data_IF_910667978805
#
_entry.id   IF_910667978805
#
_cell.length_a   1.000
_cell.length_b   1.000
_cell.length_c   1.000
_cell.angle_alpha   90.00
_cell.angle_beta   90.00
_cell.angle_gamma   90.00
#
_symmetry.space_group_name_H-M   'P 1'
#
loop_
_entity.id
_entity.type
_entity.pdbx_description
1 polymer ?
#
# COMPACT_ATOMS: atom_id res chain seq x y z
N UNK A 1 23.55 -7.51 -24.91
CA UNK A 1 24.74 -6.45 -24.50
C UNK A 1 25.44 -6.38 -23.18
N UNK A 2 24.15 -5.79 -22.31
CA UNK A 2 24.64 -5.54 -20.81
C UNK A 2 24.46 -6.74 -19.92
N UNK A 3 24.02 -7.96 -20.44
CA UNK A 3 24.02 -9.15 -19.82
C UNK A 3 23.48 -8.72 -17.72
N UNK A 4 22.08 -7.49 -18.19
CA UNK A 4 21.56 -7.33 -16.87
C UNK A 4 20.22 -8.45 -16.44
N UNK A 5 20.76 -8.70 -15.08
CA UNK A 5 19.48 -9.63 -14.64
C UNK A 5 18.48 -9.09 -14.40
N UNK A 6 17.24 -9.28 -14.51
CA UNK A 6 15.74 -8.89 -13.54
C UNK A 6 15.22 -9.94 -12.63
N UNK A 7 14.38 -9.51 -11.69
CA UNK A 7 14.23 -9.49 -10.63
C UNK A 7 12.46 -9.08 -10.55
N UNK A 8 11.30 -10.45 -10.92
CA UNK A 8 9.95 -9.81 -11.05
C UNK A 8 9.60 -10.28 -9.25
N UNK A 9 8.79 -9.09 -9.17
CA UNK A 9 7.85 -9.19 -7.67
C UNK A 9 6.90 -9.47 -8.66
N UNK A 10 6.47 -10.71 -6.97
CA UNK A 10 5.31 -11.25 -7.48
C UNK A 10 4.39 -11.80 -6.08
N UNK A 11 3.43 -11.82 -5.56
CA UNK A 11 2.75 -12.17 -4.65
C UNK A 11 2.12 -13.70 -4.53
N UNK A 12 2.17 -14.38 -5.74
CA UNK A 12 1.61 -15.67 -5.82
C UNK A 12 2.31 -16.32 -7.04
N UNK A 13 2.11 -17.89 -6.76
CA UNK A 13 2.30 -18.78 -7.95
C UNK A 13 1.33 -18.19 -9.38
N UNK A 14 0.03 -17.67 -8.93
CA UNK A 14 -0.53 -16.92 -10.19
C UNK A 14 0.13 -15.94 -10.76
N UNK A 15 0.94 -15.19 -10.23
CA UNK A 15 1.23 -13.75 -10.31
C UNK A 15 2.27 -14.31 -11.06
N UNK A 16 2.93 -14.90 -11.05
CA UNK A 16 4.37 -15.52 -11.35
C UNK A 16 3.77 -16.01 -12.73
N UNK A 17 3.50 -17.35 -12.84
CA UNK A 17 2.83 -18.15 -13.96
C UNK A 17 2.11 -17.18 -15.15
N UNK A 18 1.81 -16.12 -14.95
CA UNK A 18 0.98 -14.86 -15.72
C UNK A 18 1.83 -14.11 -16.14
N UNK A 19 3.23 -13.69 -15.64
CA UNK A 19 4.02 -12.74 -16.23
C UNK A 19 5.11 -13.54 -16.82
N UNK A 20 5.03 -15.03 -16.65
CA UNK A 20 5.80 -15.80 -17.23
C UNK A 20 5.26 -15.84 -18.86
N UNK A 21 3.90 -16.66 -18.79
CA UNK A 21 3.50 -16.55 -19.89
C UNK A 21 3.15 -15.66 -20.88
N UNK A 22 3.20 -14.48 -20.27
CA UNK A 22 2.93 -13.19 -20.79
C UNK A 22 4.50 -13.16 -21.66
N UNK A 23 5.55 -12.89 -21.02
CA UNK A 23 6.76 -12.10 -21.35
C UNK A 23 8.18 -12.96 -21.02
N UNK A 24 8.44 -13.04 -19.30
CA UNK A 24 9.46 -13.70 -19.12
C UNK A 24 10.19 -15.03 -19.68
N UNK A 25 9.14 -15.69 -20.14
CA UNK A 25 9.78 -16.84 -20.76
C UNK A 25 10.72 -16.80 -22.24
N UNK A 26 10.37 -15.42 -22.47
CA UNK A 26 11.53 -15.69 -24.12
C UNK A 26 12.81 -14.41 -22.98
N UNK A 27 12.96 -14.37 -21.97
CA UNK A 27 14.30 -14.21 -21.45
C UNK A 27 15.05 -14.31 -20.43
N UNK A 28 14.11 -15.53 -20.34
CA UNK A 28 14.59 -16.69 -19.06
C UNK A 28 16.15 -17.01 -18.60
N UNK A 29 17.44 -16.36 -19.37
CA UNK A 29 18.57 -16.26 -19.51
C UNK A 29 18.70 -15.04 -18.63
N UNK A 30 17.83 -14.40 -18.46
CA UNK A 30 18.58 -13.19 -17.72
C UNK A 30 17.52 -13.01 -16.21
N UNK A 31 16.44 -14.13 -16.07
CA UNK A 31 16.03 -14.01 -14.83
C UNK A 31 17.12 -14.19 -13.33
N UNK A 32 17.41 -13.47 -12.76
CA UNK A 32 18.53 -13.67 -11.63
C UNK A 32 17.70 -14.28 -10.38
N UNK A 33 16.36 -13.75 -9.77
CA UNK A 33 15.91 -14.25 -9.37
C UNK A 33 14.55 -13.96 -8.80
N UNK A 34 13.44 -14.79 -8.48
CA UNK A 34 11.80 -14.17 -8.09
C UNK A 34 11.86 -13.56 -6.84
N UNK A 35 11.20 -12.41 -6.96
CA UNK A 35 11.22 -11.75 -5.53
C UNK A 35 9.74 -12.25 -4.64
N UNK A 36 9.77 -12.78 -4.21
CA UNK A 36 8.16 -13.29 -3.02
C UNK A 36 7.83 -12.00 -2.16
N UNK A 37 6.81 -11.15 -2.63
CA UNK A 37 6.64 -10.20 -1.45
C UNK A 37 5.25 -10.05 -1.21
N UNK A 38 5.36 -10.79 0.21
CA UNK A 38 4.27 -11.07 0.75
C UNK A 38 3.05 -9.91 1.01
N UNK A 39 1.55 -10.52 0.27
CA UNK A 39 1.20 -9.11 -0.01
C UNK A 39 0.17 -8.69 1.19
N UNK A 40 0.65 -9.04 2.70
CA UNK A 40 -0.56 -8.48 3.66
C UNK A 40 0.84 -7.99 5.10
N UNK A 41 2.09 -8.91 4.49
CA UNK A 41 3.15 -8.24 5.90
C UNK A 41 3.75 -7.23 5.51
N UNK A 42 4.11 -7.06 3.75
CA UNK A 42 5.03 -6.30 3.16
C UNK A 42 4.95 -4.64 3.17
N UNK A 43 5.82 -3.91 3.75
CA UNK A 43 6.08 -2.40 3.69
C UNK A 43 5.40 -1.31 2.33
N UNK A 44 4.92 -0.79 2.43
CA UNK A 44 4.88 0.23 0.44
C UNK A 44 3.54 -0.42 -0.50
N UNK A 45 3.60 -0.35 -1.56
CA UNK A 45 2.85 -1.06 -2.45
C UNK A 45 2.71 -2.50 -2.31
N UNK A 46 1.46 -3.38 -2.10
CA UNK A 46 0.99 -4.64 -1.97
C UNK A 46 0.64 -5.15 -3.38
N UNK A 47 1.16 -6.42 -3.86
CA UNK A 47 1.03 -7.26 -5.01
C UNK A 47 -0.68 -8.26 -4.30
N UNK A 48 -1.52 -7.57 -3.08
CA UNK A 48 -2.98 -8.57 -3.20
C UNK A 48 -3.68 -8.26 -4.43
N UNK A 49 -4.52 -9.23 -4.87
CA UNK A 49 -5.40 -9.49 -5.67
C UNK A 49 -6.38 -9.42 -5.23
N UNK A 50 -8.05 -8.80 -5.78
CA UNK A 50 -9.00 -8.84 -6.17
C UNK A 50 -9.75 -10.24 -5.42
N UNK A 51 -8.99 -11.17 -5.33
CA UNK A 51 -9.82 -12.50 -4.70
C UNK A 51 -9.35 -12.79 -3.49
N UNK A 52 -8.35 -12.23 -2.48
CA UNK A 52 -7.73 -12.14 -1.50
C UNK A 52 -8.20 -10.99 -0.45
N UNK A 53 -8.62 -11.58 0.76
CA UNK A 53 -9.20 -10.70 1.58
C UNK A 53 -8.14 -10.24 2.50
N UNK A 54 -8.51 -8.96 2.62
CA UNK A 54 -6.82 -8.05 2.64
C UNK A 54 -6.57 -8.54 4.38
N UNK A 55 -7.77 -8.66 5.10
CA UNK A 55 -8.29 -8.65 6.63
C UNK A 55 -8.01 -9.62 6.95
N UNK A 56 -7.47 -11.35 6.34
CA UNK A 56 -7.20 -12.35 6.14
C UNK A 56 -5.59 -12.58 5.81
N UNK A 57 -4.54 -12.21 6.35
CA UNK A 57 -3.64 -12.71 6.24
C UNK A 57 -3.06 -14.30 5.80
N UNK A 58 -2.48 -14.29 5.32
CA UNK A 58 -2.02 -16.10 5.05
C UNK A 58 -0.57 -16.57 5.28
N UNK A 59 -0.60 -17.71 6.01
CA UNK A 59 0.81 -18.11 5.86
C UNK A 59 1.53 -17.92 4.21
N UNK A 60 2.82 -17.67 4.65
CA UNK A 60 3.73 -17.62 3.15
C UNK A 60 4.65 -18.86 2.86
N UNK A 61 4.85 -19.91 3.71
CA UNK A 61 5.53 -21.07 3.22
C UNK A 61 4.50 -21.96 2.31
N UNK A 62 3.06 -21.63 2.36
CA UNK A 62 2.55 -22.80 1.34
C UNK A 62 2.57 -22.09 0.06
N UNK A 63 2.31 -21.23 0.15
CA UNK A 63 2.85 -19.67 -1.07
C UNK A 63 3.74 -20.03 -1.69
N UNK A 64 4.56 -19.99 -0.79
CA UNK A 64 6.24 -19.96 -1.75
C UNK A 64 6.41 -21.30 -1.82
N UNK A 65 5.76 -22.18 -1.13
CA UNK A 65 6.02 -23.96 -1.95
C UNK A 65 5.42 -23.94 -3.55
N UNK A 66 4.32 -23.38 -3.61
CA UNK A 66 3.73 -23.35 -4.75
C UNK A 66 4.32 -22.73 -6.28
N UNK A 67 4.71 -21.26 -5.30
CA UNK A 67 5.37 -20.51 -6.26
C UNK A 67 6.92 -21.05 -6.98
N UNK A 68 7.47 -22.34 -5.99
CA UNK A 68 8.42 -23.20 -6.46
C UNK A 68 7.92 -24.41 -7.33
N UNK A 69 7.31 -25.08 -6.93
CA UNK A 69 6.65 -25.60 -7.66
C UNK A 69 6.35 -25.74 -9.57
N UNK A 70 5.63 -24.27 -9.51
CA UNK A 70 5.43 -23.64 -10.74
C UNK A 70 6.65 -23.41 -11.43
N UNK A 71 7.92 -22.31 -10.56
CA UNK A 71 9.13 -22.55 -11.15
C UNK A 71 9.97 -23.70 -11.58
N UNK A 72 9.48 -24.83 -11.05
CA UNK A 72 10.12 -26.03 -11.58
C UNK A 72 9.31 -26.70 -12.91
N UNK A 73 8.48 -26.27 -13.27
CA UNK A 73 7.03 -26.55 -14.13
C UNK A 73 8.14 -25.94 -15.27
N UNK A 74 8.44 -24.64 -14.97
CA UNK A 74 9.14 -23.93 -15.95
C UNK A 74 11.12 -24.19 -16.13
N UNK A 75 11.18 -25.11 -15.84
CA UNK A 75 12.51 -24.87 -15.72
C UNK A 75 13.49 -24.47 -14.83
N UNK A 76 13.15 -23.62 -13.87
CA UNK A 76 13.59 -23.06 -12.80
C UNK A 76 14.08 -23.31 -11.23
N UNK A 77 14.00 -24.28 -11.66
CA UNK A 77 13.93 -24.97 -10.02
C UNK A 77 15.26 -24.31 -9.15
N UNK A 78 16.36 -23.85 -9.67
CA UNK A 78 17.17 -23.66 -8.84
C UNK A 78 17.40 -21.91 -8.92
N UNK A 79 16.79 -21.47 -9.87
CA UNK A 79 16.77 -19.85 -9.75
C UNK A 79 16.36 -19.54 -8.44
N UNK A 80 17.08 -18.31 -7.70
CA UNK A 80 16.53 -18.13 -6.18
C UNK A 80 15.39 -17.51 -6.11
N UNK A 81 14.61 -18.15 -5.00
CA UNK A 81 13.02 -17.40 -4.60
C UNK A 81 13.34 -16.06 -3.17
N UNK A 82 13.87 -14.96 -3.44
CA UNK A 82 13.94 -13.56 -2.70
C UNK A 82 12.63 -13.51 -1.61
N UNK A 83 12.66 -13.49 -0.52
CA UNK A 83 11.26 -13.63 0.29
C UNK A 83 11.53 -12.39 1.36
N UNK A 84 10.23 -11.38 0.68
CA UNK A 84 10.19 -9.95 1.42
C UNK A 84 9.04 -9.93 1.71
N UNK A 85 8.70 -9.37 3.20
CA UNK A 85 7.44 -8.86 3.77
C UNK A 85 7.65 -9.86 5.05
N UNK A 86 7.46 -9.17 6.17
CA UNK A 86 7.39 -9.68 7.66
C UNK A 86 8.47 -10.04 8.60
N UNK A 87 9.63 -10.60 7.30
CA UNK A 87 11.01 -11.04 7.52
C UNK A 87 11.28 -10.06 8.63
N UNK A 88 11.42 -10.55 10.12
CA UNK A 88 12.45 -9.98 10.91
C UNK A 88 13.69 -10.34 11.30
N UNK A 89 13.76 -11.67 12.10
CA UNK A 89 14.86 -12.88 12.78
C UNK A 89 15.15 -13.89 11.84
N UNK A 90 16.21 -13.89 11.42
CA UNK A 90 15.96 -14.94 10.42
C UNK A 90 15.76 -16.23 11.11
N UNK A 91 16.47 -16.57 12.15
CA UNK A 91 15.93 -17.28 13.52
C UNK A 91 14.94 -17.98 13.38
N UNK A 92 13.27 -17.37 12.99
CA UNK A 92 12.12 -17.42 13.13
C UNK A 92 11.75 -18.18 11.22
N UNK A 93 12.78 -18.19 10.51
CA UNK A 93 12.73 -18.63 8.97
C UNK A 93 14.27 -19.85 9.08
N UNK A 94 14.20 -20.30 9.91
CA UNK A 94 15.13 -21.46 9.78
C UNK A 94 14.48 -22.79 9.01
N UNK A 95 13.41 -22.90 9.30
CA UNK A 95 13.06 -24.25 8.36
C UNK A 95 12.70 -23.90 7.15
N UNK A 96 12.87 -22.91 6.45
CA UNK A 96 12.97 -22.56 4.90
C UNK A 96 14.77 -22.19 4.29
N UNK A 97 15.53 -22.20 5.11
CA UNK A 97 17.09 -22.14 4.91
C UNK A 97 17.13 -23.60 4.79
N UNK A 98 17.74 -23.88 3.57
CA UNK A 98 18.26 -24.98 2.75
C UNK A 98 17.24 -26.12 2.73
N UNK A 99 15.68 -25.70 2.71
CA UNK A 99 15.07 -26.60 2.40
C UNK A 99 14.63 -27.16 1.04
N UNK A 100 15.08 -28.32 0.88
CA UNK A 100 14.37 -29.10 -0.41
C UNK A 100 13.08 -28.82 -1.14
N UNK A 101 12.01 -28.59 -0.29
CA UNK A 101 10.76 -28.30 -0.88
C UNK A 101 11.15 -26.75 -1.62
N UNK A 102 11.64 -25.81 -0.95
CA UNK A 102 11.52 -24.48 -1.37
C UNK A 102 13.22 -24.13 -2.40
N UNK A 103 14.15 -25.08 -2.58
CA UNK A 103 15.13 -24.62 -2.96
C UNK A 103 15.70 -23.62 -2.30
N UNK A 104 16.83 -22.88 -3.62
CA UNK A 104 17.47 -21.60 -3.06
C UNK A 104 16.56 -20.55 -2.46
N UNK A 105 16.55 -20.16 -1.03
CA UNK A 105 15.77 -18.74 -0.69
C UNK A 105 17.18 -17.79 -0.34
N UNK A 106 16.65 -16.27 -0.58
CA UNK A 106 17.14 -15.02 0.19
C UNK A 106 16.11 -14.66 0.25
N UNK A 107 16.88 -13.46 1.26
CA UNK A 107 15.54 -12.37 2.13
C UNK A 107 16.17 -11.05 2.42
N UNK A 108 14.75 -10.25 1.58
CA UNK A 108 15.04 -8.75 1.24
C UNK A 108 14.30 -8.08 2.92
N UNK A 109 15.13 -6.79 2.74
CA UNK A 109 14.53 -6.14 3.92
C UNK A 109 14.12 -4.43 3.83
N UNK A 110 12.79 -4.07 3.64
CA UNK A 110 12.41 -2.85 3.45
C UNK A 110 12.48 -2.25 4.66
N UNK A 111 11.60 -2.14 5.40
CA UNK A 111 11.75 -1.72 7.01
C UNK A 111 12.18 -1.58 7.89
N UNK A 112 13.65 -2.73 8.20
CA UNK A 112 14.44 -2.62 9.28
C UNK A 112 15.41 -1.80 8.73
N UNK A 113 15.98 -1.41 7.36
CA UNK A 113 17.04 -0.41 7.37
C UNK A 113 16.44 0.74 7.21
N UNK A 114 14.93 1.17 7.37
CA UNK A 114 14.20 2.36 7.28
C UNK A 114 14.62 3.16 8.77
N UNK A 115 15.60 2.71 9.70
CA UNK A 115 16.04 2.71 10.66
C UNK A 115 17.83 3.11 11.62
N UNK A 116 18.05 3.03 9.87
CA UNK A 116 19.68 2.94 9.72
C UNK A 116 19.81 4.64 10.20
N UNK A 117 21.29 4.75 10.31
CA UNK A 117 21.90 5.96 10.25
C UNK A 117 22.02 6.59 8.85
N UNK A 118 22.21 5.74 7.75
CA UNK A 118 22.45 6.09 6.22
C UNK A 118 20.60 6.07 6.07
N UNK A 119 20.19 5.86 6.41
CA UNK A 119 18.95 6.17 5.61
C UNK A 119 17.94 7.28 5.99
N UNK A 120 17.78 7.87 4.72
CA UNK A 120 17.41 9.53 4.46
C UNK A 120 16.41 9.77 5.03
N UNK A 121 15.13 9.08 5.80
CA UNK A 121 13.94 9.29 6.34
C UNK A 121 14.67 10.47 7.54
N UNK A 122 13.33 11.34 7.74
CA UNK A 122 13.83 12.30 8.69
C UNK A 122 13.51 11.67 10.31
N UNK A 123 14.37 12.01 11.02
CA UNK A 123 14.31 12.16 12.37
C UNK A 123 13.23 11.86 13.42
N UNK A 124 12.19 12.84 12.75
CA UNK A 124 10.91 12.46 13.89
C UNK A 124 10.06 11.43 13.11
N UNK A 125 10.54 10.72 11.93
CA UNK A 125 10.20 9.25 11.39
C UNK A 125 10.92 8.41 11.88
N UNK A 126 12.00 8.20 12.07
CA UNK A 126 13.08 7.29 13.00
C UNK A 126 12.35 7.59 14.28
N UNK A 127 12.21 8.07 15.20
CA UNK A 127 11.68 8.60 16.02
C UNK A 127 10.20 8.17 16.38
N UNK A 128 9.25 7.92 15.29
CA UNK A 128 8.04 7.46 15.55
C UNK A 128 8.05 6.23 15.33
N UNK A 129 9.01 5.46 14.12
CA UNK A 129 9.23 3.85 14.21
C UNK A 129 9.26 3.37 15.86
N UNK A 130 9.98 3.68 16.72
CA UNK A 130 10.50 3.15 17.36
C UNK A 130 9.37 3.46 18.73
N UNK A 131 8.38 4.18 18.54
CA UNK A 131 6.86 4.10 19.15
C UNK A 131 6.13 3.60 18.88
N UNK A 132 5.96 2.14 17.61
CA UNK A 132 4.91 1.19 17.36
C UNK A 132 4.73 0.68 17.62
N UNK A 133 3.33 -0.05 18.20
CA UNK A 133 2.52 -0.73 18.69
C UNK A 133 2.33 -1.85 17.68
N UNK A 134 2.10 -3.01 18.17
CA UNK A 134 1.40 -4.28 16.94
C UNK A 134 -0.03 -3.15 16.91
N UNK A 135 -0.04 -3.54 15.48
CA UNK A 135 -1.45 -3.27 14.53
C UNK A 135 -1.52 -1.43 14.46
N UNK A 136 -0.42 -1.01 15.06
CA UNK A 136 -0.20 0.83 14.35
C UNK A 136 -0.17 0.87 12.92
N UNK A 137 0.12 -0.17 12.26
CA UNK A 137 0.45 -0.11 10.66
C UNK A 137 -1.01 -0.62 9.84
N UNK A 138 -1.47 -0.20 9.10
CA UNK A 138 -2.61 -0.62 7.92
C UNK A 138 -2.30 -0.69 6.59
N UNK A 139 -2.58 -1.93 6.42
CA UNK A 139 -3.04 -2.00 5.01
C UNK A 139 -4.22 -1.81 4.59
N UNK A 140 -4.15 -0.82 3.16
CA UNK A 140 -5.09 0.33 2.76
C UNK A 140 -4.84 0.52 1.23
N UNK A 141 -6.21 1.11 1.28
CA UNK A 141 -6.51 0.75 -0.94
C UNK A 141 -6.54 2.27 -1.37
N UNK A 142 -5.88 3.27 -0.29
CA UNK A 142 -6.11 4.64 -0.72
C UNK A 142 -4.93 5.17 -1.72
N UNK A 143 -4.55 4.47 -2.04
CA UNK A 143 -3.45 4.52 -3.64
C UNK A 143 -3.71 5.07 -4.39
N UNK A 144 -3.37 6.59 -5.19
CA UNK A 144 -3.81 6.66 -6.13
C UNK A 144 -3.69 5.38 -7.13
N UNK A 145 -2.71 4.66 -7.13
CA UNK A 145 -2.30 3.36 -8.16
C UNK A 145 -3.49 2.53 -8.07
N UNK A 146 -4.45 2.06 -6.98
CA UNK A 146 -5.48 1.57 -6.91
C UNK A 146 -5.08 0.02 -6.38
N UNK A 147 -3.76 -0.24 -6.36
CA UNK A 147 -3.40 -1.14 -5.27
C UNK A 147 -3.23 -0.75 -3.57
N UNK A 148 -3.33 -2.02 -3.01
CA UNK A 148 -2.53 -1.84 -1.64
C UNK A 148 -1.85 -1.34 -1.27
N UNK A 149 -1.32 -0.94 -0.18
CA UNK A 149 -0.39 0.04 0.55
C UNK A 149 -0.52 -0.46 2.11
N UNK A 150 0.92 -0.42 2.53
CA UNK A 150 1.14 -0.71 3.79
C UNK A 150 1.69 0.13 4.51
N UNK A 151 1.23 0.95 5.69
CA UNK A 151 1.50 2.55 6.23
C UNK A 151 1.52 2.70 7.74
N UNK A 152 2.00 3.19 8.36
CA UNK A 152 2.14 3.81 9.87
C UNK A 152 0.48 4.46 9.53
N UNK A 153 0.10 4.33 10.83
CA UNK A 153 -1.28 4.95 11.28
C UNK A 153 -1.43 6.23 11.77
N UNK A 154 -1.16 6.92 10.97
CA UNK A 154 -0.98 8.90 11.07
C UNK A 154 -1.91 9.01 11.33
N UNK A 155 -1.96 10.66 11.60
CA UNK A 155 -3.13 11.52 11.84
C UNK A 155 -4.08 11.56 10.39
N UNK A 156 -2.88 11.89 9.41
CA UNK A 156 -3.59 11.77 7.51
C UNK A 156 -4.17 10.57 7.77
N UNK A 157 -3.60 8.87 7.40
CA UNK A 157 -3.97 7.86 7.16
C UNK A 157 -5.46 7.83 7.86
N UNK A 158 -5.57 8.03 8.80
CA UNK A 158 -6.93 8.27 10.10
C UNK A 158 -7.75 8.83 9.60
N UNK A 159 -7.68 10.05 8.43
CA UNK A 159 -8.62 10.81 7.97
C UNK A 159 -8.67 10.16 6.64
N UNK A 160 -8.34 9.64 5.72
CA UNK A 160 -8.81 9.03 4.85
C UNK A 160 -9.49 7.94 5.32
N UNK A 161 -9.07 6.98 5.71
CA UNK A 161 -10.14 5.92 6.72
C UNK A 161 -11.84 6.57 6.82
N UNK A 162 -11.49 7.60 7.76
CA UNK A 162 -13.29 8.41 8.56
C UNK A 162 -14.00 9.19 7.22
N UNK A 163 -13.02 9.80 6.03
CA UNK A 163 -13.57 9.91 5.03
C UNK A 163 -13.99 9.10 3.70
N UNK A 164 -13.41 7.76 3.81
CA UNK A 164 -14.34 6.41 2.89
C UNK A 164 -15.21 5.99 4.29
N UNK A 165 -15.10 5.94 5.00
CA UNK A 165 -16.57 5.19 6.16
C UNK A 165 -17.67 6.64 6.22
N UNK A 166 -17.69 7.75 5.79
CA UNK A 166 -18.42 9.09 5.19
C UNK A 166 -19.08 9.02 3.93
N UNK A 167 -19.24 7.77 3.49
CA UNK A 167 -19.67 7.60 1.82
C UNK A 167 -20.94 6.61 1.74
N UNK A 168 -21.56 7.24 1.15
CA UNK A 168 -23.65 6.52 0.75
C UNK A 168 -23.63 6.50 -0.83
N UNK A 169 -24.09 5.45 -1.26
CA UNK A 169 -24.01 5.25 -2.90
C UNK A 169 -25.18 6.12 -3.23
N UNK A 170 -25.48 6.74 -4.31
CA UNK A 170 -26.43 8.03 -4.89
C UNK A 170 -27.08 7.63 -6.58
N UNK A 171 -27.70 8.24 -6.76
CA UNK A 171 -28.36 8.11 -8.08
C UNK A 171 -28.66 9.30 -8.53
N UNK A 172 -28.41 9.71 -10.01
CA UNK A 172 -28.59 11.28 -10.52
C UNK A 172 -30.26 11.28 -10.83
N UNK A 173 -30.92 9.95 -10.51
CA UNK A 173 -32.48 9.99 -10.59
C UNK A 173 -33.42 9.20 -10.06
N UNK A 174 -34.38 9.41 -9.63
CA UNK A 174 -35.37 8.62 -8.32
C UNK A 174 -35.02 7.35 -9.12
N UNK A 175 -34.84 5.82 -8.61
CA UNK A 175 -35.00 4.79 -9.14
C UNK A 175 -34.48 3.41 -8.19
N UNK A 176 -35.26 2.51 -8.06
CA UNK A 176 -35.08 1.61 -6.88
C UNK A 176 -35.62 1.99 -5.59
N UNK A 177 -34.60 2.09 -4.80
CA UNK A 177 -34.65 2.94 -3.39
C UNK A 177 -34.35 3.69 -2.91
N UNK A 178 -33.29 4.15 -4.12
CA UNK A 178 -32.66 5.67 -4.18
C UNK A 178 -33.65 6.56 -4.66
N UNK A 179 -34.77 6.71 -3.44
CA UNK A 179 -36.14 7.65 -3.76
C UNK A 179 -35.99 9.45 -2.59
N UNK A 180 -35.30 8.72 -1.58
CA UNK A 180 -34.45 10.37 -0.99
C UNK A 180 -33.53 11.39 -1.67
N UNK A 181 -34.97 12.84 -1.87
CA UNK A 181 -33.58 13.68 -2.15
C UNK A 181 -32.91 14.09 -0.92
N UNK A 182 -31.37 14.05 -1.40
CA UNK A 182 -30.07 15.04 -0.62
C UNK A 182 -29.66 15.91 -1.57
N UNK A 183 -29.59 17.14 -0.90
CA UNK A 183 -28.84 18.11 -1.69
C UNK A 183 -27.60 18.30 -0.24
N UNK A 184 -26.40 18.82 -0.85
CA UNK A 184 -25.53 19.80 0.08
C UNK A 184 -25.12 21.02 0.05
N UNK A 185 -26.55 21.78 -0.04
CA UNK A 185 -26.78 22.78 -0.18
C UNK A 185 -26.36 24.08 -1.37
N UNK A 186 -25.70 22.80 -2.19
CA UNK A 186 -25.73 23.55 -3.50
C UNK A 186 -26.59 23.04 -4.88
N UNK A 187 -26.90 23.45 -5.85
CA UNK A 187 -27.88 23.47 -7.06
C UNK A 187 -27.54 21.67 -7.00
N UNK A 188 -26.88 20.78 -6.84
CA UNK A 188 -26.56 19.54 -7.25
C UNK A 188 -28.14 18.74 -6.36
N UNK A 189 -28.56 18.18 -7.18
CA UNK A 189 -29.45 17.24 -6.30
C UNK A 189 -28.65 15.55 -6.44
N UNK A 190 -29.35 14.40 -5.59
CA UNK A 190 -28.72 13.28 -5.29
C UNK A 190 -29.94 12.45 -4.89
N UNK A 191 -29.93 11.20 -5.51
CA UNK A 191 -31.17 10.18 -4.85
C UNK A 191 -30.53 9.20 -4.38
N UNK A 192 -30.68 8.95 -3.32
CA UNK A 192 -30.04 8.06 -2.03
C UNK A 192 -31.10 7.61 -1.59
N UNK A 193 -30.84 6.74 -0.78
CA UNK A 193 -31.99 5.59 0.60
C UNK A 193 -32.04 6.36 1.73
N UNK A 194 -33.95 6.58 2.84
CA UNK A 194 -33.71 7.08 3.38
C UNK A 194 -32.81 6.99 4.24
N UNK A 195 -32.18 5.96 5.11
CA UNK A 195 -31.35 5.10 5.77
C UNK A 195 -29.97 6.00 5.43
N UNK A 196 -29.82 6.30 4.14
CA UNK A 196 -28.13 6.82 3.78
C UNK A 196 -28.76 8.74 3.80
N UNK A 197 -29.67 8.74 3.32
CA UNK A 197 -29.81 10.07 3.97
C UNK A 197 -30.16 10.82 5.59
N UNK A 198 -30.47 10.06 6.42
CA UNK A 198 -30.40 10.22 7.46
C UNK A 198 -28.60 10.11 7.72
N UNK A 199 -28.00 9.03 7.77
CA UNK A 199 -26.27 9.12 7.99
C UNK A 199 -25.72 10.36 7.32
N UNK A 200 -26.16 10.86 5.89
CA UNK A 200 -25.72 12.15 5.86
C UNK A 200 -26.42 13.03 6.52
N UNK A 201 -27.15 13.73 6.95
CA UNK A 201 -27.54 15.29 7.56
C UNK A 201 -27.48 14.51 8.21
N UNK A 202 -26.33 13.39 9.40
CA UNK A 202 -25.90 13.36 10.50
C UNK A 202 -24.91 14.09 10.38
N UNK A 203 -23.89 13.60 9.34
CA UNK A 203 -22.42 14.26 9.09
C UNK A 203 -22.75 15.80 8.89
N UNK A 204 -23.16 16.08 7.58
CA UNK A 204 -23.31 17.47 7.56
C UNK A 204 -23.82 18.58 8.48
N UNK A 205 -24.56 18.03 10.14
CA UNK A 205 -24.43 18.53 11.15
C UNK A 205 -23.29 18.35 11.61
N UNK A 206 -22.42 17.70 11.40
CA UNK A 206 -20.87 17.59 12.12
C UNK A 206 -20.12 18.24 11.25
N UNK A 207 -20.53 18.98 10.43
CA UNK A 207 -19.88 20.13 9.52
C UNK A 207 -19.01 19.26 7.85
N UNK A 208 -19.40 17.99 7.82
CA UNK A 208 -18.93 17.66 6.90
C UNK A 208 -20.00 17.46 5.43
N UNK A 209 -20.07 18.79 5.21
CA UNK A 209 -21.02 19.34 4.46
C UNK A 209 -21.29 19.27 3.15
N UNK A 210 -19.67 19.53 2.85
CA UNK A 210 -19.70 19.18 0.96
C UNK A 210 -19.45 17.51 0.44
N UNK A 211 -20.48 17.27 -0.37
CA UNK A 211 -20.48 15.70 -0.93
C UNK A 211 -19.72 15.98 -2.13
N UNK A 212 -18.74 15.17 -2.50
CA UNK A 212 -18.13 14.93 -3.33
C UNK A 212 -18.09 13.78 -4.15
N UNK A 213 -18.56 13.68 -5.63
CA UNK A 213 -18.75 12.51 -5.76
C UNK A 213 -17.58 11.62 -6.57
N UNK A 214 -17.58 10.34 -6.18
CA UNK A 214 -16.44 9.51 -6.72
C UNK A 214 -16.69 8.75 -7.38
N UNK A 215 -15.55 7.93 -8.15
CA UNK A 215 -15.83 6.83 -9.56
C UNK A 215 -17.18 5.85 -9.58
N UNK A 216 -17.46 5.17 -8.25
CA UNK A 216 -18.05 4.03 -8.26
C UNK A 216 -20.12 4.48 -7.65
N UNK A 217 -19.99 5.48 -8.24
CA UNK A 217 -21.37 6.48 -7.98
C UNK A 217 -21.65 6.69 -6.29
N UNK A 218 -20.53 6.68 -5.50
CA UNK A 218 -20.81 6.79 -4.25
C UNK A 218 -20.52 8.46 -3.75
N UNK A 219 -21.13 8.84 -3.06
CA UNK A 219 -20.35 10.73 -2.25
C UNK A 219 -19.64 10.31 -1.09
N UNK A 220 -18.80 11.13 -0.88
CA UNK A 220 -18.31 11.05 0.26
C UNK A 220 -18.51 12.48 0.74
N UNK A 221 -18.54 12.21 2.21
CA UNK A 221 -18.65 13.89 3.06
C UNK A 221 -17.62 14.38 3.33
N UNK A 222 -17.15 15.77 3.35
CA UNK A 222 -15.92 16.06 3.75
C UNK A 222 -16.35 17.63 4.08
N UNK A 223 -15.32 18.69 5.38
CA UNK A 223 -15.27 19.42 5.31
C UNK A 223 -15.40 20.18 4.33
N UNK A 224 -15.63 21.91 4.33
CA UNK A 224 -15.02 22.84 3.29
C UNK A 224 -13.71 23.06 3.39
N UNK A 225 -12.82 23.09 3.90
CA UNK A 225 -11.28 23.06 4.04
C UNK A 225 -10.84 21.83 3.80
N UNK A 226 -11.48 20.83 3.55
CA UNK A 226 -10.93 19.00 3.18
C UNK A 226 -11.08 19.38 1.74
N UNK A 227 -12.75 19.37 1.21
CA UNK A 227 -13.27 19.65 0.16
C UNK A 227 -12.24 20.77 -0.84
N UNK A 228 -11.83 22.11 -0.15
CA UNK A 228 -10.69 22.82 -1.34
C UNK A 228 -8.98 22.48 -1.28
N UNK A 229 -8.64 21.41 0.10
CA UNK A 229 -7.47 20.98 -0.21
C UNK A 229 -7.30 19.88 -1.13
N UNK A 230 -8.33 18.87 -1.04
CA UNK A 230 -8.30 17.92 -2.31
C UNK A 230 -8.43 18.68 -3.33
N UNK A 231 -9.33 18.99 -3.86
CA UNK A 231 -9.53 19.66 -5.23
C UNK A 231 -7.93 20.54 -5.67
N UNK A 232 -7.44 21.44 -5.12
CA UNK A 232 -6.05 21.87 -4.58
C UNK A 232 -4.95 21.08 -5.45
N UNK A 233 -5.06 20.25 -4.82
CA UNK A 233 -3.97 19.18 -4.86
C UNK A 233 -4.50 18.09 -6.11
N UNK A 234 -5.45 18.09 -6.35
CA UNK A 234 -5.94 17.49 -7.78
C UNK A 234 -5.51 18.09 -8.93
N UNK A 235 -5.46 19.50 -9.14
CA UNK A 235 -5.34 20.87 -9.90
C UNK A 235 -4.19 20.24 -10.01
N UNK A 236 -2.93 20.95 -8.68
CA UNK A 236 -1.73 20.89 -8.67
C UNK A 236 -0.70 19.66 -8.86
N UNK A 237 -1.86 18.15 -10.05
CA UNK A 237 -1.18 17.22 -10.11
C UNK A 237 0.56 17.41 -11.21
N UNK A 238 1.10 16.81 -10.27
CA UNK A 238 2.48 16.69 -11.07
C UNK A 238 2.99 15.43 -12.25
N UNK A 239 1.95 14.83 -12.31
CA UNK A 239 2.18 13.49 -13.62
C UNK A 239 2.92 12.99 -13.27
N UNK A 240 3.40 12.73 -12.01
CA UNK A 240 4.32 11.57 -11.71
C UNK A 240 4.07 9.99 -11.97
N UNK A 241 2.34 9.27 -12.25
CA UNK A 241 2.65 8.30 -12.69
C UNK A 241 2.04 8.80 -13.49
N UNK A 242 1.76 7.18 -14.75
CA UNK A 242 1.06 7.11 -16.09
C UNK A 242 -0.14 7.07 -16.23
N UNK A 243 -1.03 6.47 -14.87
CA UNK A 243 -2.38 6.67 -14.69
C UNK A 243 -2.49 6.91 -12.60
N UNK A 244 -3.31 8.04 -13.07
CA UNK A 244 -3.65 8.70 -11.21
C UNK A 244 -5.23 8.30 -10.89
N UNK A 245 -5.73 7.68 -10.09
CA UNK A 245 -7.00 7.63 -9.59
C UNK A 245 -7.34 8.98 -8.87
N UNK A 246 -6.09 9.91 -8.11
CA UNK A 246 -6.53 10.88 -7.41
C UNK A 246 -7.15 11.99 -8.39
N UNK A 247 -5.98 12.04 -9.06
CA UNK A 247 -6.32 13.48 -10.02
C UNK A 247 -7.11 13.22 -11.15
N UNK A 248 -7.01 11.79 -11.80
CA UNK A 248 -7.52 11.64 -13.21
C UNK A 248 -6.66 11.71 -14.05
N UNK A 249 -5.23 12.25 -13.89
CA UNK A 249 -4.49 11.97 -14.90
C UNK A 249 -4.16 10.98 -15.20
N UNK A 250 -4.06 11.10 -16.82
CA UNK A 250 -3.00 9.98 -17.87
C UNK A 250 -2.07 10.33 -18.68
N UNK A 251 -1.26 9.37 -18.18
CA UNK A 251 -0.06 10.01 -19.71
C UNK A 251 -0.63 9.83 -21.02
N UNK A 252 -1.64 8.40 -21.59
CA UNK A 252 -1.83 8.27 -22.76
C UNK A 252 -3.59 8.54 -22.59
N UNK A 253 -3.86 9.74 -23.47
CA UNK A 253 -5.19 10.29 -23.35
C UNK A 253 -6.32 8.96 -24.05
N UNK A 254 -5.55 8.14 -24.76
CA UNK A 254 -7.02 7.20 -25.62
C UNK A 254 -6.93 5.77 -24.27
N UNK A 255 -5.93 6.08 -23.45
CA UNK A 255 -6.40 4.90 -22.27
C UNK A 255 -7.26 5.86 -20.91
N UNK A 256 -7.58 7.56 -21.13
CA UNK A 256 -8.23 7.93 -20.52
C UNK A 256 -9.98 7.20 -19.99
N UNK A 257 -9.84 6.82 -18.73
CA UNK A 257 -11.29 6.24 -18.04
C UNK A 257 -11.77 7.56 -17.99
N UNK A 258 -13.51 7.25 -18.28
CA UNK A 258 -14.39 7.63 -18.33
C UNK A 258 -14.40 8.31 -16.31
N UNK A 259 -14.09 7.71 -15.66
CA UNK A 259 -13.98 7.58 -14.50
C UNK A 259 -13.11 8.71 -13.88
N UNK A 260 -13.86 9.70 -12.88
CA UNK A 260 -13.39 10.95 -12.10
C UNK A 260 -12.65 10.68 -11.68
N UNK A 261 -12.12 11.96 -10.94
CA UNK A 261 -10.97 12.11 -9.88
C UNK A 261 -11.59 11.60 -8.41
N UNK A 262 -10.65 10.53 -7.85
CA UNK A 262 -10.96 10.04 -6.65
C UNK A 262 -10.95 10.62 -5.14
N UNK A 263 -12.12 11.18 -4.96
CA UNK A 263 -11.50 12.53 -3.61
C UNK A 263 -11.29 11.34 -2.47
N UNK A 264 -11.32 10.17 -2.35
CA UNK A 264 -10.81 8.82 -1.24
C UNK A 264 -9.51 8.34 -1.37
N UNK A 265 -8.93 8.92 -2.49
CA UNK A 265 -7.60 9.01 -2.64
C UNK A 265 -7.06 10.12 -2.12
N UNK A 266 -5.20 10.09 -2.64
CA UNK A 266 -4.34 11.18 -1.99
C UNK A 266 -3.55 11.87 -3.29
N UNK A 267 -2.62 12.80 -2.93
CA UNK A 267 -1.63 12.90 -3.95
C UNK A 267 -0.40 12.27 -3.05
N UNK A 268 0.11 10.88 -3.41
CA UNK A 268 1.20 10.08 -2.95
C UNK A 268 2.37 11.06 -3.19
N UNK A 269 2.65 11.55 -4.17
CA UNK A 269 4.14 12.10 -4.33
C UNK A 269 3.86 13.32 -3.46
N UNK A 270 3.47 14.27 -3.05
CA UNK A 270 3.20 15.57 -2.01
C UNK A 270 3.50 15.10 -0.72
N UNK A 271 2.61 13.83 -0.58
CA UNK A 271 2.61 13.58 1.07
C UNK A 271 4.08 13.15 1.29
N UNK A 272 4.38 12.06 0.09
CA UNK A 272 6.15 11.61 -0.18
C UNK A 272 7.03 12.85 0.02
N UNK A 273 6.87 13.76 -0.28
CA UNK A 273 8.01 14.62 -0.74
C UNK A 273 7.69 15.78 0.91
N UNK A 274 6.65 15.87 0.86
CA UNK A 274 6.54 16.88 2.17
C UNK A 274 7.10 16.07 3.27
N UNK A 275 6.57 14.91 3.85
CA UNK A 275 7.58 13.99 4.69
C UNK A 275 9.20 13.91 4.66
N UNK A 276 9.70 13.60 3.79
CA UNK A 276 11.21 13.71 3.71
C UNK A 276 11.73 14.90 3.37
N UNK A 277 11.09 16.39 3.48
CA UNK A 277 11.52 17.48 3.70
C UNK A 277 11.11 18.26 4.73
N UNK A 278 10.99 17.67 5.78
CA UNK A 278 10.44 18.15 7.39
C UNK A 278 9.32 18.23 7.36
N UNK A 279 8.59 17.93 7.09
CA UNK A 279 7.05 17.95 6.81
C UNK A 279 6.80 17.12 8.13
N UNK A 280 5.25 17.57 8.93
CA UNK A 280 5.22 16.33 10.01
C UNK A 280 4.39 15.56 9.67
N UNK A 281 4.72 14.10 10.43
CA UNK A 281 4.98 12.57 9.96
C UNK A 281 3.53 12.24 10.30
N UNK A 282 2.96 13.17 11.30
CA UNK A 282 0.85 12.98 11.70
C UNK A 282 0.34 13.15 10.59
N UNK A 283 1.24 14.06 9.79
CA UNK A 283 0.35 15.29 8.57
C UNK A 283 0.49 14.09 7.33
N UNK A 284 1.41 13.35 7.30
CA UNK A 284 1.68 12.52 6.12
C UNK A 284 2.02 11.05 6.24
N UNK A 285 1.74 10.69 4.74
CA UNK A 285 2.37 8.80 4.50
C UNK A 285 3.37 8.50 5.19
N UNK A 286 4.19 7.45 5.96
CA UNK A 286 4.83 6.95 6.34
C UNK A 286 4.78 5.47 6.61
N UNK A 287 5.56 5.03 5.08
CA UNK A 287 5.80 3.63 4.82
C UNK A 287 6.17 2.65 5.67
N UNK A 288 5.75 1.56 5.81
CA UNK A 288 6.60 0.60 6.90
C UNK A 288 5.25 -0.64 6.81
N UNK A 289 6.30 -1.64 6.57
CA UNK A 289 5.45 -3.43 6.96
C UNK A 289 5.25 -3.50 8.71
N UNK A 290 4.19 -4.58 8.40
CA UNK A 290 3.38 -4.71 9.81
C UNK A 290 4.60 -5.09 10.95
N UNK A 291 5.20 -5.65 10.68
CA UNK A 291 6.36 -6.16 11.72
C UNK A 291 7.18 -4.99 12.30
N UNK A 292 6.65 -3.65 11.83
CA UNK A 292 7.91 -2.32 12.03
C UNK A 292 7.81 -2.12 13.38
N UNK A 293 6.24 -2.66 14.36
CA UNK A 293 6.59 -2.64 15.80
C UNK A 293 7.95 -3.03 16.85
N UNK A 294 7.98 -3.90 15.95
CA UNK A 294 9.06 -4.77 16.89
C UNK A 294 10.06 -3.58 17.10
N UNK A 295 10.45 -2.31 16.05
CA UNK A 295 11.57 -1.47 16.59
C UNK A 295 11.38 -1.30 17.92
N UNK A 296 10.40 -1.31 19.10
CA UNK A 296 10.11 -0.69 20.23
C UNK A 296 10.21 -1.99 20.99
N UNK A 297 10.56 -3.06 20.27
CA UNK A 297 10.48 -4.13 21.14
C UNK A 297 11.76 -5.16 21.10
N UNK A 298 12.12 -4.88 20.20
CA UNK A 298 13.83 -5.50 19.80
C UNK A 298 15.11 -4.62 20.15
N UNK A 299 15.80 -5.61 21.54
CA UNK A 299 16.54 -4.58 22.23
C UNK A 299 17.85 -3.96 21.59
N UNK A 300 18.07 -4.75 20.19
CA UNK A 300 18.91 -3.89 19.45
C UNK A 300 18.88 -2.45 18.98
N UNK A 301 17.57 -2.21 18.67
CA UNK A 301 17.07 -0.78 19.07
C UNK A 301 16.68 -0.22 20.14
N UNK A 302 16.86 -0.72 21.66
CA UNK A 302 16.93 -0.35 22.76
C UNK A 302 17.78 0.89 23.43
N UNK A 303 17.56 2.29 23.97
CA UNK A 303 17.89 3.08 24.58
C UNK A 303 18.17 4.08 23.43
N UNK A 304 17.30 4.20 22.13
CA UNK A 304 16.96 4.74 20.85
C UNK A 304 18.77 4.45 20.17
N UNK A 305 19.36 3.24 20.19
CA UNK A 305 20.19 3.27 19.17
C UNK A 305 19.44 2.97 17.85
N UNK A 306 19.89 3.31 16.78
CA UNK A 306 20.19 3.79 15.57
C UNK A 306 21.36 3.18 15.04
N UNK A 307 21.73 1.83 14.31
CA UNK A 307 22.55 1.38 13.72
C UNK A 307 23.07 1.50 12.13
N UNK A 308 24.38 1.68 11.85
CA UNK A 308 24.64 1.71 10.76
C UNK A 308 24.30 0.64 10.09
N UNK A 309 23.53 1.07 8.43
CA UNK A 309 23.67 -0.60 7.49
C UNK A 309 24.74 -1.92 8.03
N UNK A 310 25.56 -1.17 7.95
CA UNK A 310 26.79 -2.46 8.34
C UNK A 310 26.65 -3.30 9.98
N UNK A 311 25.93 -2.55 10.95
CA UNK A 311 26.08 -3.32 12.14
C UNK A 311 24.54 -4.11 11.95
N UNK A 312 23.61 -3.44 11.47
CA UNK A 312 22.27 -4.21 10.78
C UNK A 312 22.59 -5.48 10.39
N UNK A 313 23.87 -5.26 9.36
CA UNK A 313 23.72 -6.67 8.53
C UNK A 313 24.56 -7.93 9.59
N UNK A 314 25.37 -6.91 9.92
CA UNK A 314 25.66 -7.96 11.00
C UNK A 314 24.99 -9.03 12.00
N UNK A 315 23.94 -7.63 12.49
CA UNK A 315 22.77 -8.50 13.26
C UNK A 315 21.98 -9.30 12.58
N UNK A 316 21.48 -9.28 11.68
CA UNK A 316 21.29 -10.04 10.52
C UNK A 316 21.62 -11.00 10.69
N UNK A 317 23.11 -11.72 10.23
CA UNK A 317 23.90 -12.69 9.84
C UNK A 317 24.02 -13.25 11.29
N UNK A 318 23.41 -13.04 12.38
CA UNK A 318 23.61 -13.75 13.36
C UNK A 318 21.96 -14.42 13.70
N UNK A 319 21.62 -14.52 12.95
CA UNK A 319 20.28 -14.86 13.04
C UNK A 319 19.25 -13.72 13.85
N UNK A 320 19.17 -12.64 13.94
CA UNK A 320 18.31 -11.31 15.18
C UNK A 320 18.09 -10.05 13.89
#
# INVERSE_FOLDING_TARGET
RHGVHYYPIVSSARAFRALWKRAYHRFSEYLGAVVYEDPWRAGGHNGLSNAEDPNAPQDPYPRVKALRETMREAGLGEVPIVVAGGVWWLREWQDWIDNPELGPIAFQFGTRPLLTKESPIPKAWKERLLKLKPGDVLLHRFSPTGFYSSAVKTRFLKRLVARSERQIAYSTTAAGEHRTLLTDGSKRRFFVTEADAARARTWMGEGFEIAMKTPNNTLVFVTPQEAETIRRDQRECMGCLSMCQFSGWVEDPSRASPRKADPRSFCIQKTLQDIAHGGSVEDNLAFAGHNAYRFAEDPFYSNGFIPTVRQLFERIMSGD
#
